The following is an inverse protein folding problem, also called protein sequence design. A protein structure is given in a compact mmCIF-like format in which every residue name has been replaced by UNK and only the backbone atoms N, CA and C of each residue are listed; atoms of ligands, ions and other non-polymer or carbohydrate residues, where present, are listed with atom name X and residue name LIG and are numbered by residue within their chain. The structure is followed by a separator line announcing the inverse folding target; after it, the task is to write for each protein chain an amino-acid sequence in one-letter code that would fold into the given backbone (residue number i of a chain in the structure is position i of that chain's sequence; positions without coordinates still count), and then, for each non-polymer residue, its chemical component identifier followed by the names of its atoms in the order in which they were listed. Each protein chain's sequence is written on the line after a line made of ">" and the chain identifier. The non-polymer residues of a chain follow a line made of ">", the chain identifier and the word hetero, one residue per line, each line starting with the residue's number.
data_IF_493995198680
#
_entry.id   IF_493995198680
#
_cell.length_a   1.000
_cell.length_b   1.000
_cell.length_c   1.000
_cell.angle_alpha   90.00
_cell.angle_beta   90.00
_cell.angle_gamma   90.00
#
_symmetry.space_group_name_H-M   'P 1'
#
loop_
_entity.id
_entity.type
_entity.pdbx_description
1 polymer ?
#
# COMPACT_ATOMS: atom_id res chain seq x y z
N UNK A 1 29.82 1.68 36.48
CA UNK A 1 28.20 1.70 36.38
C UNK A 1 27.75 2.70 35.58
N UNK A 2 27.39 2.45 33.71
CA UNK A 2 26.74 2.77 33.12
C UNK A 2 25.43 1.64 32.68
N UNK A 3 24.40 1.62 33.01
CA UNK A 3 23.47 0.56 32.37
C UNK A 3 23.21 1.75 31.23
N UNK A 4 23.61 1.48 29.96
CA UNK A 4 22.96 1.57 28.96
C UNK A 4 21.20 1.02 28.27
N UNK A 5 20.53 1.57 28.17
CA UNK A 5 19.35 1.27 28.42
C UNK A 5 19.70 0.92 26.79
N UNK A 6 19.05 -0.35 26.15
CA UNK A 6 18.56 -0.26 24.96
C UNK A 6 17.10 0.15 24.64
N UNK A 7 17.66 1.21 23.39
CA UNK A 7 16.62 1.68 23.27
C UNK A 7 15.37 1.24 22.71
N UNK A 8 14.12 1.07 22.85
CA UNK A 8 13.09 0.13 22.10
C UNK A 8 12.82 0.69 20.97
N UNK A 9 12.66 -0.51 20.11
CA UNK A 9 12.11 -0.15 18.45
C UNK A 9 11.89 0.82 18.63
N UNK A 10 11.39 2.17 17.66
CA UNK A 10 10.94 2.75 17.57
C UNK A 10 9.32 2.78 16.85
N UNK A 11 8.37 2.73 17.51
CA UNK A 11 6.76 2.18 16.90
C UNK A 11 6.57 2.98 15.60
N UNK A 12 6.72 1.97 15.02
CA UNK A 12 6.55 2.83 13.06
C UNK A 12 5.56 3.46 13.41
N UNK A 13 5.14 4.80 12.46
CA UNK A 13 4.83 5.68 12.70
C UNK A 13 3.73 5.41 12.07
N UNK A 14 2.38 5.35 12.30
CA UNK A 14 0.95 5.12 11.65
C UNK A 14 1.08 5.57 10.02
N UNK A 15 0.88 4.20 9.03
CA UNK A 15 0.93 4.83 7.69
C UNK A 15 -0.64 5.48 7.21
N UNK A 16 -1.76 5.41 7.91
CA UNK A 16 -2.80 6.24 7.83
C UNK A 16 -3.38 6.31 8.87
N UNK A 17 -4.08 7.24 9.03
CA UNK A 17 -5.07 7.65 10.45
C UNK A 17 -6.22 7.17 10.24
N UNK A 18 -6.40 6.26 9.53
CA UNK A 18 -7.60 5.43 9.33
C UNK A 18 -7.57 3.94 9.36
N UNK A 19 -8.50 2.77 9.73
CA UNK A 19 -7.75 1.67 10.06
C UNK A 19 -7.52 0.89 8.71
N UNK A 20 -6.16 0.36 8.81
CA UNK A 20 -5.22 -0.34 8.00
C UNK A 20 -6.33 -1.66 7.68
N UNK A 21 -6.69 -2.55 6.54
CA UNK A 21 -7.26 -4.01 6.16
C UNK A 21 -6.05 -4.81 6.57
N UNK A 22 -6.42 -6.06 6.96
CA UNK A 22 -5.42 -7.12 6.86
C UNK A 22 -5.44 -7.48 5.01
N UNK A 23 -4.55 -8.19 4.47
CA UNK A 23 -4.72 -8.62 3.33
C UNK A 23 -5.65 -9.97 3.16
N UNK A 24 -5.54 -10.58 4.25
CA UNK A 24 -6.49 -11.73 4.28
C UNK A 24 -8.65 -11.66 4.89
N UNK A 25 -8.39 -10.37 4.98
CA UNK A 25 -9.65 -9.69 5.02
C UNK A 25 -10.53 -9.20 3.71
N UNK A 26 -9.34 -8.81 3.00
CA UNK A 26 -9.55 -8.18 1.45
C UNK A 26 -10.20 -8.88 0.45
N UNK A 27 -11.26 -8.31 -0.24
CA UNK A 27 -11.31 -8.45 -1.71
C UNK A 27 -10.36 -9.49 -2.46
N UNK A 28 -10.52 -10.78 -3.07
CA UNK A 28 -9.62 -11.06 -4.12
C UNK A 28 -8.72 -10.46 -4.57
N UNK A 29 -10.11 -9.76 -5.75
CA UNK A 29 -9.35 -9.27 -6.77
C UNK A 29 -7.84 -7.24 -6.03
N UNK A 30 -8.65 -7.25 -5.07
CA UNK A 30 -7.72 -6.22 -4.76
C UNK A 30 -6.33 -7.04 -3.78
N UNK A 31 -6.49 -7.81 -2.65
CA UNK A 31 -5.59 -8.77 -2.83
C UNK A 31 -4.28 -9.10 -4.06
N UNK A 32 -4.91 -9.58 -4.86
CA UNK A 32 -4.10 -10.52 -5.84
C UNK A 32 -3.60 -8.98 -6.54
N UNK A 33 -3.85 -7.81 -6.67
CA UNK A 33 -3.40 -6.50 -7.56
C UNK A 33 -2.03 -6.32 -6.15
N UNK A 34 -2.65 -6.37 -4.48
CA UNK A 34 -1.41 -5.95 -3.90
C UNK A 34 0.17 -7.00 -3.48
N UNK A 35 -0.36 -7.87 -3.98
CA UNK A 35 0.62 -9.06 -4.35
C UNK A 35 1.51 -9.14 -5.30
N UNK A 36 0.97 -8.83 -6.01
CA UNK A 36 1.63 -8.06 -7.60
C UNK A 36 2.36 -7.31 -7.64
N UNK A 37 2.24 -6.45 -7.23
CA UNK A 37 3.06 -5.49 -6.96
C UNK A 37 4.04 -5.54 -5.72
N UNK A 38 4.12 -6.25 -4.91
CA UNK A 38 5.07 -6.79 -4.17
C UNK A 38 5.73 -7.13 -4.39
N UNK A 39 5.16 -8.67 -5.17
CA UNK A 39 6.59 -9.47 -6.30
C UNK A 39 7.05 -8.65 -6.43
N UNK A 40 6.64 -7.60 -7.80
CA UNK A 40 7.58 -6.59 -8.53
C UNK A 40 8.53 -6.03 -7.88
N UNK A 41 7.81 -5.08 -6.58
CA UNK A 41 8.95 -3.70 -5.99
C UNK A 41 9.34 -4.46 -4.99
N UNK A 42 9.43 -5.72 -4.06
CA UNK A 42 9.52 -6.35 -3.01
C UNK A 42 9.13 -5.65 -1.59
N UNK A 43 8.13 -4.51 -1.99
CA UNK A 43 7.45 -3.97 -0.93
C UNK A 43 6.04 -3.68 -0.98
N UNK A 44 5.12 -3.41 -0.24
CA UNK A 44 3.76 -2.77 -0.28
C UNK A 44 3.83 -1.17 0.09
N UNK A 45 3.87 -0.25 -1.26
CA UNK A 45 3.57 1.04 -1.20
C UNK A 45 2.22 1.24 -0.53
N UNK A 46 2.27 2.15 0.65
CA UNK A 46 1.59 2.76 1.79
C UNK A 46 0.40 2.79 1.29
N UNK A 47 0.01 3.54 -0.14
CA UNK A 47 -1.26 3.99 -0.62
C UNK A 47 -2.20 3.08 -0.99
N UNK A 48 -1.62 1.76 -1.21
CA UNK A 48 -2.57 0.44 -1.27
C UNK A 48 -3.24 -0.07 -0.04
N UNK A 49 -2.37 0.12 0.85
CA UNK A 49 -2.81 -0.50 2.11
C UNK A 49 -3.87 0.33 2.97
N UNK A 50 -3.79 1.96 2.68
CA UNK A 50 -3.98 2.89 2.98
C UNK A 50 -5.65 3.05 2.50
N UNK A 51 -5.63 2.83 1.34
CA UNK A 51 -7.06 2.74 0.42
C UNK A 51 -7.56 1.58 0.51
N UNK A 52 -7.36 0.63 1.01
CA UNK A 52 -8.02 -1.02 0.99
C UNK A 52 -9.06 -0.77 2.21
N UNK A 53 -9.09 -0.16 2.76
CA UNK A 53 -9.79 0.07 4.05
C UNK A 53 -11.31 0.97 3.24
N UNK A 54 -11.12 0.93 1.72
CA UNK A 54 -12.67 1.49 1.22
C UNK A 54 -12.19 0.80 -0.22
N UNK A 55 -12.62 -0.41 -0.46
CA UNK A 55 -12.61 -1.06 -1.33
C UNK A 55 -13.21 -0.66 -2.98
N UNK A 56 -14.39 -0.32 -2.93
CA UNK A 56 -14.63 0.37 -4.35
C UNK A 56 -13.68 1.64 -4.55
N UNK A 57 -13.52 2.53 -3.62
CA UNK A 57 -12.59 4.01 -3.73
C UNK A 57 -11.22 3.58 -4.32
N UNK A 58 -11.09 2.61 -3.51
CA UNK A 58 -9.42 1.72 -4.09
C UNK A 58 -9.80 1.57 -5.59
N UNK A 59 -10.53 0.56 -5.82
CA UNK A 59 -11.14 0.10 -7.53
C UNK A 59 -10.69 1.54 -8.53
N UNK A 60 -11.32 2.36 -7.80
CA UNK A 60 -11.93 3.58 -9.07
C UNK A 60 -10.75 4.02 -9.09
N UNK A 61 -9.88 4.63 -8.02
CA UNK A 61 -8.52 4.93 -8.21
C UNK A 61 -7.05 4.46 -8.79
N UNK A 62 -7.06 3.16 -8.79
CA UNK A 62 -6.58 2.53 -9.56
C UNK A 62 -6.81 2.12 -10.88
N UNK A 63 -8.19 2.07 -11.39
CA UNK A 63 -8.96 1.84 -12.46
C UNK A 63 -7.96 3.13 -13.06
N UNK A 64 -8.07 4.69 -12.44
CA UNK A 64 -7.76 5.73 -13.33
C UNK A 64 -6.33 5.73 -13.26
N UNK A 65 -5.38 5.56 -12.41
CA UNK A 65 -3.80 5.87 -12.23
C UNK A 65 -3.66 5.11 -13.25
N UNK A 66 -4.26 3.47 -13.62
CA UNK A 66 -3.67 2.53 -15.24
C UNK A 66 -4.11 3.48 -16.66
N UNK A 67 -5.53 4.33 -16.21
CA UNK A 67 -5.67 5.20 -17.46
C UNK A 67 -4.75 6.02 -17.77
N UNK A 68 -4.17 6.44 -16.63
CA UNK A 68 -3.51 7.85 -16.68
C UNK A 68 -1.89 7.35 -16.80
N UNK A 69 -1.05 6.76 -16.20
CA UNK A 69 0.04 6.12 -16.37
C UNK A 69 0.82 5.37 -17.39
N UNK A 70 -0.55 4.25 -17.68
CA UNK A 70 -0.08 3.07 -17.96
C UNK A 70 -0.49 3.12 -19.95
N UNK A 71 -1.09 4.08 -19.97
CA UNK A 71 -1.57 4.30 -21.38
C UNK A 71 -0.29 4.68 -22.66
N UNK A 72 -0.64 4.45 -23.80
CA UNK A 72 0.45 5.16 -24.26
C UNK A 72 0.20 6.56 -24.86
N UNK A 73 1.04 7.56 -24.67
CA UNK A 73 1.38 8.62 -24.98
C UNK A 73 2.26 9.24 -25.14
N UNK A 74 2.27 10.43 -25.26
CA UNK A 74 3.88 11.58 -25.61
C UNK A 74 4.68 11.78 -24.21
N UNK A 75 4.41 11.31 -23.06
CA UNK A 75 5.27 11.64 -22.09
C UNK A 75 5.34 10.15 -21.83
N UNK A 76 6.91 10.18 -21.13
CA UNK A 76 7.66 9.42 -20.32
C UNK A 76 7.30 8.45 -19.27
N UNK A 77 7.16 7.76 -18.74
CA UNK A 77 6.69 6.68 -17.52
C UNK A 77 8.20 7.42 -16.46
#
# INVERSE_FOLDING_TARGET
>A
MNTAATPAPAAEAPISRFPVPRLADLPEDIRTRIEAVQEKSGFIPNVFLALAHRPDEFRAFFAYHDALMERPGNLTK
#
